data_IF_357773885563
#
_entry.id   IF_357773885563
#
_cell.length_a   1.000
_cell.length_b   1.000
_cell.length_c   1.000
_cell.angle_alpha   90.00
_cell.angle_beta   90.00
_cell.angle_gamma   90.00
#
_symmetry.space_group_name_H-M   'P 1'
#
loop_
_entity.id
_entity.type
_entity.pdbx_description
1 polymer ?
#
# COMPACT_ATOMS: atom_id res chain seq x y z
N UNK A 1 -13.21 14.63 23.94
CA UNK A 1 -13.68 14.40 22.42
C UNK A 1 -12.19 13.91 21.63
N UNK A 2 -11.52 14.70 20.95
CA UNK A 2 -10.38 14.56 20.32
C UNK A 2 -9.33 13.73 21.35
N UNK A 3 -9.12 13.78 22.30
CA UNK A 3 -7.71 13.50 23.19
C UNK A 3 -8.32 11.84 23.32
N UNK A 4 -9.61 11.08 23.83
CA UNK A 4 -10.05 10.18 23.26
C UNK A 4 -10.09 9.48 21.94
N UNK A 5 -10.61 9.93 20.98
CA UNK A 5 -10.28 9.65 19.39
C UNK A 5 -8.71 9.17 19.34
N UNK A 6 -7.68 10.27 19.67
CA UNK A 6 -6.34 9.89 19.34
C UNK A 6 -5.97 8.74 20.24
N UNK A 7 -6.56 8.80 21.43
CA UNK A 7 -6.22 7.30 21.99
C UNK A 7 -6.88 5.98 21.50
N UNK A 8 -7.54 6.23 20.84
CA UNK A 8 -8.68 4.65 20.37
C UNK A 8 -7.85 4.65 18.98
N UNK A 9 -7.34 5.57 18.60
CA UNK A 9 -5.87 5.54 17.34
C UNK A 9 -5.20 4.98 17.43
N UNK A 10 -4.44 5.36 18.82
CA UNK A 10 -2.82 5.06 19.14
C UNK A 10 -3.37 3.53 19.43
N UNK A 11 -4.72 3.33 20.17
CA UNK A 11 -4.79 1.51 20.56
C UNK A 11 -4.51 0.42 19.48
N UNK A 12 -5.81 1.24 18.04
CA UNK A 12 -5.85 0.93 17.20
C UNK A 12 -4.99 -0.12 16.48
N UNK A 13 -3.65 1.51 16.08
CA UNK A 13 -2.18 1.49 15.86
C UNK A 13 -0.99 -0.10 16.48
N UNK A 14 -1.23 -0.22 18.15
CA UNK A 14 -0.83 -0.94 18.61
C UNK A 14 -1.34 -2.06 18.74
N UNK A 15 -2.55 -2.60 18.51
CA UNK A 15 -2.90 -4.03 18.28
C UNK A 15 -2.95 -4.20 16.76
N UNK A 16 -2.92 -3.47 15.73
CA UNK A 16 -2.08 -3.80 14.21
C UNK A 16 -0.56 -4.10 14.25
N UNK A 17 0.15 -3.12 15.16
CA UNK A 17 1.59 -3.46 15.57
C UNK A 17 1.77 -4.93 16.17
N UNK A 18 1.06 -5.14 17.30
CA UNK A 18 0.51 -6.71 18.01
C UNK A 18 0.29 -7.74 16.94
N UNK A 19 -0.64 -7.87 16.20
CA UNK A 19 -0.88 -8.77 15.14
C UNK A 19 0.27 -8.91 13.92
N UNK A 20 0.90 -8.16 13.76
CA UNK A 20 1.93 -7.96 12.82
C UNK A 20 2.90 -8.82 13.54
N UNK A 21 3.54 -8.26 14.56
CA UNK A 21 4.44 -8.72 15.75
C UNK A 21 3.85 -10.00 16.39
N UNK A 22 2.88 -11.19 16.45
CA UNK A 22 2.45 -12.15 17.09
C UNK A 22 3.04 -12.82 15.42
N UNK A 23 2.30 -12.42 14.53
CA UNK A 23 2.57 -13.18 13.45
C UNK A 23 3.70 -13.67 13.17
N UNK A 24 4.84 -12.47 13.00
CA UNK A 24 6.37 -12.99 13.27
C UNK A 24 6.91 -13.34 14.41
N UNK A 25 6.26 -13.65 15.08
CA UNK A 25 6.90 -14.45 16.30
C UNK A 25 6.25 -16.31 15.81
N UNK A 26 5.40 -16.00 15.40
CA UNK A 26 5.00 -17.62 15.01
C UNK A 26 5.87 -18.21 14.10
N UNK A 27 6.87 -17.23 13.46
CA UNK A 27 8.37 -17.63 12.31
C UNK A 27 9.11 -18.92 12.78
N UNK A 28 9.34 -18.76 14.52
CA UNK A 28 10.19 -19.73 14.89
C UNK A 28 9.44 -21.09 15.47
N UNK A 29 8.13 -21.20 15.25
CA UNK A 29 7.66 -22.35 15.79
C UNK A 29 6.76 -23.29 14.30
N UNK A 30 7.21 -24.26 14.67
CA UNK A 30 6.72 -25.36 13.65
C UNK A 30 5.31 -25.65 13.20
N UNK A 31 4.87 -24.83 13.35
CA UNK A 31 3.72 -24.05 12.96
C UNK A 31 3.46 -22.83 11.69
N UNK A 32 4.57 -22.58 11.36
CA UNK A 32 4.66 -21.18 10.46
C UNK A 32 4.11 -21.33 9.01
N UNK A 33 4.74 -22.92 8.59
CA UNK A 33 4.07 -23.55 7.37
C UNK A 33 2.81 -23.82 7.40
N UNK A 34 1.93 -24.27 8.56
CA UNK A 34 0.43 -24.93 8.30
C UNK A 34 -0.24 -23.72 8.10
N UNK A 35 0.32 -22.10 9.49
CA UNK A 35 -0.29 -20.94 9.16
C UNK A 35 -0.51 -20.51 7.92
N UNK A 36 0.77 -20.57 6.95
CA UNK A 36 -0.02 -19.92 5.52
C UNK A 36 0.05 -21.03 4.60
N UNK A 37 -0.56 -22.52 4.64
CA UNK A 37 -0.89 -23.40 4.33
C UNK A 37 -2.43 -23.40 4.63
N UNK A 38 -2.88 -22.75 5.75
CA UNK A 38 -4.10 -23.16 5.77
C UNK A 38 -5.64 -22.60 4.78
N UNK A 39 -6.00 -23.45 4.51
CA UNK A 39 -7.10 -23.49 3.71
C UNK A 39 -8.50 -22.68 4.36
N UNK A 40 -9.30 -21.80 3.63
CA UNK A 40 -10.22 -21.01 4.38
C UNK A 40 -11.40 -21.54 4.89
N UNK A 41 -11.87 -22.90 4.68
CA UNK A 41 -12.72 -23.64 5.11
C UNK A 41 -12.25 -24.42 6.38
N UNK A 42 -11.76 -24.09 7.57
CA UNK A 42 -10.80 -24.71 8.57
C UNK A 42 -11.39 -23.93 9.83
N UNK A 43 -12.10 -22.75 9.94
CA UNK A 43 -12.11 -21.34 10.53
C UNK A 43 -13.03 -21.55 11.53
N UNK A 44 -13.92 -23.02 11.63
CA UNK A 44 -14.85 -23.46 12.11
C UNK A 44 -15.37 -24.28 12.90
N UNK A 45 -13.96 -25.30 13.31
CA UNK A 45 -14.16 -26.48 13.78
C UNK A 45 -12.77 -25.96 15.32
N UNK A 46 -12.99 -25.37 16.10
CA UNK A 46 -12.63 -24.97 17.70
C UNK A 46 -13.75 -26.35 18.06
N UNK A 47 -13.95 -27.46 18.60
CA UNK A 47 -14.11 -28.15 19.24
C UNK A 47 -12.88 -29.07 19.36
N UNK A 48 -13.29 -29.57 20.77
CA UNK A 48 -12.35 -30.59 21.15
C UNK A 48 -12.81 -32.13 21.16
N UNK A 49 -12.77 -32.56 19.76
CA UNK A 49 -12.90 -34.60 20.56
C UNK A 49 -12.30 -35.07 19.02
N UNK A 50 -11.42 -35.55 18.86
CA UNK A 50 -11.24 -36.90 18.28
C UNK A 50 -9.56 -36.93 18.29
N UNK A 51 -9.59 -38.18 19.07
CA UNK A 51 -9.06 -39.44 19.28
C UNK A 51 -8.79 -40.34 18.05
N UNK A 52 -7.75 -40.38 17.18
CA UNK A 52 -7.21 -41.33 16.69
C UNK A 52 -6.19 -41.18 15.79
N UNK A 53 -5.03 -42.01 16.43
CA UNK A 53 -4.05 -42.67 16.81
C UNK A 53 -2.74 -42.77 15.49
N UNK A 54 -2.81 -43.08 14.29
CA UNK A 54 -2.10 -43.39 13.14
C UNK A 54 -2.25 -42.83 11.92
N UNK A 55 -4.07 -42.49 11.31
CA UNK A 55 -3.69 -41.72 10.26
C UNK A 55 -3.90 -40.03 10.33
N UNK A 56 -3.64 -39.43 11.49
CA UNK A 56 -3.59 -38.02 11.72
C UNK A 56 -1.45 -37.77 11.59
N UNK A 57 -0.98 -38.59 11.93
CA UNK A 57 0.40 -38.58 11.79
C UNK A 57 0.94 -38.57 10.14
N UNK A 58 0.42 -39.54 9.53
CA UNK A 58 0.52 -39.17 7.73
C UNK A 58 0.26 -37.96 7.37
N UNK A 59 -1.18 -37.56 7.62
CA UNK A 59 -1.97 -36.83 7.09
C UNK A 59 -0.81 -35.04 7.49
N UNK A 60 -0.56 -35.33 8.96
CA UNK A 60 0.36 -34.15 9.61
C UNK A 60 1.80 -34.07 8.32
N UNK A 61 2.28 -35.39 7.97
CA UNK A 61 3.62 -34.96 7.40
C UNK A 61 3.48 -35.06 6.33
N UNK A 62 2.38 -35.21 5.76
CA UNK A 62 2.21 -35.33 4.14
C UNK A 62 2.10 -33.67 4.21
N UNK A 63 1.29 -32.81 4.80
CA UNK A 63 0.59 -31.56 5.23
C UNK A 63 2.08 -30.61 5.34
N UNK A 64 3.03 -31.28 6.34
CA UNK A 64 4.26 -30.35 6.76
C UNK A 64 5.20 -30.86 5.55
N UNK A 65 5.12 -31.56 4.42
CA UNK A 65 5.57 -31.85 3.71
C UNK A 65 5.66 -30.71 2.30
N UNK A 66 3.80 -30.64 2.43
CA UNK A 66 3.35 -29.58 1.31
C UNK A 66 3.36 -28.35 1.85
N UNK A 67 3.49 -28.00 2.82
CA UNK A 67 3.89 -26.49 3.36
C UNK A 67 5.05 -26.72 3.65
N UNK A 68 5.97 -27.21 3.63
CA UNK A 68 7.16 -26.65 3.01
C UNK A 68 7.80 -26.94 1.39
N UNK A 69 7.14 -27.32 0.66
CA UNK A 69 7.14 -27.38 -0.43
C UNK A 69 6.16 -26.03 -0.84
N UNK A 70 4.91 -25.60 -0.42
CA UNK A 70 4.53 -24.51 -1.32
C UNK A 70 4.88 -22.92 -0.58
N UNK A 71 5.85 -22.91 0.50
CA UNK A 71 6.68 -22.02 1.14
C UNK A 71 8.09 -22.25 0.80
N UNK A 72 8.09 -21.97 -0.44
CA UNK A 72 9.91 -22.08 -1.15
C UNK A 72 10.49 -21.12 -0.56
N UNK A 73 11.89 -21.49 0.45
CA UNK A 73 12.29 -20.18 1.52
C UNK A 73 12.41 -19.05 0.72
N UNK A 74 12.57 -18.74 -0.62
CA UNK A 74 12.62 -16.97 -1.15
C UNK A 74 10.92 -16.57 -1.11
N UNK A 75 9.91 -17.16 -0.89
CA UNK A 75 9.25 -16.73 -0.95
C UNK A 75 8.52 -16.33 0.75
N UNK A 76 9.31 -16.95 1.20
CA UNK A 76 8.80 -16.94 2.96
C UNK A 76 9.93 -15.67 3.36
N UNK A 77 10.98 -15.52 2.85
CA UNK A 77 12.04 -14.36 2.84
C UNK A 77 11.56 -12.71 2.22
N UNK A 78 10.56 -12.78 1.17
CA UNK A 78 9.64 -11.95 0.70
C UNK A 78 8.81 -11.38 1.49
N UNK A 79 8.22 -12.71 1.80
CA UNK A 79 6.92 -12.45 3.48
C UNK A 79 7.44 -11.42 4.14
N UNK A 80 8.57 -11.83 4.88
CA UNK A 80 9.39 -11.30 6.24
C UNK A 80 9.63 -10.12 5.92
N UNK A 81 10.31 -9.76 4.82
CA UNK A 81 10.74 -8.19 4.45
C UNK A 81 9.37 -7.53 4.35
N UNK A 82 8.38 -7.79 3.39
CA UNK A 82 7.51 -7.24 3.71
C UNK A 82 6.58 -6.96 4.93
N UNK A 83 6.42 -7.73 5.79
CA UNK A 83 6.10 -7.73 7.14
C UNK A 83 7.07 -6.59 8.11
N UNK A 84 7.79 -6.84 7.62
CA UNK A 84 8.87 -6.10 8.73
C UNK A 84 8.89 -4.41 8.54
N UNK A 85 9.05 -4.41 7.01
CA UNK A 85 8.36 -2.97 6.09
C UNK A 85 7.00 -2.18 6.85
N UNK A 86 6.21 -3.06 7.04
CA UNK A 86 4.97 -2.48 7.64
C UNK A 86 5.17 -2.71 8.84
N UNK A 87 5.61 -3.08 9.86
CA UNK A 87 6.11 -2.97 11.02
C UNK A 87 6.79 -1.49 11.59
N UNK A 88 7.92 -1.46 10.64
CA UNK A 88 8.30 0.05 10.89
C UNK A 88 7.59 1.25 10.21
N UNK A 89 6.74 1.23 9.43
CA UNK A 89 5.63 1.80 8.78
C UNK A 89 4.67 2.15 10.25
N UNK A 90 4.39 0.91 10.93
CA UNK A 90 3.39 1.28 12.09
C UNK A 90 3.94 1.87 13.19
N UNK A 91 5.01 1.67 13.76
CA UNK A 91 5.90 1.85 14.38
C UNK A 91 5.85 3.55 14.26
N UNK A 92 6.32 4.08 12.55
CA UNK A 92 6.68 5.57 12.75
C UNK A 92 4.88 6.53 13.02
N UNK A 93 4.11 5.39 12.19
CA UNK A 93 2.96 5.91 12.58
C UNK A 93 2.21 6.59 14.10
N UNK A 94 3.03 5.46 14.52
CA UNK A 94 2.71 6.27 16.28
C UNK A 94 3.21 6.36 17.03
N UNK A 95 4.28 6.97 16.62
CA UNK A 95 5.51 8.22 17.15
C UNK A 95 4.98 9.29 16.71
N UNK A 96 4.44 9.12 15.33
CA UNK A 96 3.57 10.71 14.88
C UNK A 96 2.02 11.08 15.69
N UNK A 97 1.78 10.20 15.43
CA UNK A 97 -0.07 9.92 16.57
C UNK A 97 0.32 10.87 17.81
N UNK A 98 1.65 10.09 18.43
CA UNK A 98 2.12 10.54 19.93
C UNK A 98 2.42 11.80 19.24
N UNK A 99 3.28 12.44 18.72
CA UNK A 99 3.73 13.97 18.61
C UNK A 99 2.48 14.51 18.39
N UNK A 100 1.56 13.96 17.73
CA UNK A 100 0.50 15.53 17.59
C UNK A 100 -0.23 15.32 18.28
N UNK A 101 -0.30 14.62 19.23
CA UNK A 101 -0.86 14.44 20.45
C UNK A 101 -0.38 15.34 20.94
N UNK A 102 0.77 15.07 22.03
CA UNK A 102 1.57 16.79 22.56
C UNK A 102 1.52 17.43 22.11
N UNK A 103 1.50 17.99 20.51
CA UNK A 103 1.01 19.36 20.27
C UNK A 103 -0.27 19.84 20.72
N UNK A 104 -0.98 18.78 19.70
CA UNK A 104 -2.56 19.37 20.34
C UNK A 104 -2.57 19.65 22.19
N UNK A 105 -2.19 18.97 23.32
CA UNK A 105 -1.83 19.37 24.45
C UNK A 105 -0.71 21.09 24.95
N UNK A 106 0.38 20.99 23.88
CA UNK A 106 0.52 22.67 23.84
C UNK A 106 -0.30 23.41 23.44
N UNK A 107 -0.74 23.30 22.17
CA UNK A 107 -1.71 24.47 21.72
C UNK A 107 -2.63 24.95 22.71
N UNK A 108 -3.55 23.60 23.59
CA UNK A 108 -4.70 23.86 24.13
C UNK A 108 -4.05 24.74 25.69
N UNK A 109 -3.12 24.19 26.10
CA UNK A 109 -2.31 24.69 27.37
C UNK A 109 -1.50 26.52 26.93
N UNK A 110 -1.18 27.00 25.93
CA UNK A 110 -0.80 28.19 25.38
C UNK A 110 -2.38 28.90 25.25
N UNK A 111 -3.36 28.01 24.20
CA UNK A 111 -4.28 29.21 23.82
C UNK A 111 -5.67 28.91 24.78
N UNK A 112 -5.78 28.11 25.90
CA UNK A 112 -7.06 28.36 26.71
C UNK A 112 -7.12 28.86 27.70
N UNK A 113 -6.00 29.96 28.06
CA UNK A 113 -6.28 30.64 29.11
C UNK A 113 -6.50 30.32 30.78
N UNK A 114 -7.36 31.27 30.94
CA UNK A 114 -8.53 30.65 32.12
C UNK A 114 -9.25 29.49 31.99
N UNK A 115 -9.75 29.12 30.31
CA UNK A 115 -10.85 28.24 30.31
C UNK A 115 -10.39 26.80 30.19
N UNK A 116 -11.42 26.06 30.14
CA UNK A 116 -11.45 24.64 30.58
C UNK A 116 -10.99 23.86 29.43
N UNK A 117 -10.30 22.95 29.26
CA UNK A 117 -10.00 22.12 27.65
C UNK A 117 -11.33 22.22 26.79
N UNK A 118 -12.32 21.10 27.99
CA UNK A 118 -13.62 21.42 26.82
C UNK A 118 -14.04 22.92 26.03
N UNK A 119 -13.70 23.96 26.87
CA UNK A 119 -14.44 25.57 26.13
C UNK A 119 -13.78 25.38 24.88
N UNK A 120 -12.14 25.32 25.36
CA UNK A 120 -11.32 25.52 23.70
C UNK A 120 -11.62 24.81 22.88
N UNK A 121 -12.16 23.85 23.18
CA UNK A 121 -12.03 22.56 22.14
C UNK A 121 -13.38 22.72 21.33
N UNK A 122 -14.62 23.43 22.14
CA UNK A 122 -15.90 23.74 21.83
C UNK A 122 -15.99 25.05 20.80
N UNK A 123 -15.21 26.11 21.54
CA UNK A 123 -14.80 27.28 20.51
C UNK A 123 -14.16 27.37 19.50
N UNK A 124 -13.61 26.22 19.12
CA UNK A 124 -12.67 25.67 18.16
C UNK A 124 -13.00 24.89 17.19
N UNK A 125 -14.55 24.02 17.10
CA UNK A 125 -15.33 23.10 16.98
C UNK A 125 -14.66 22.92 15.18
N UNK A 126 -14.67 23.91 14.54
CA UNK A 126 -14.25 23.39 12.82
C UNK A 126 -12.94 22.59 13.21
N UNK A 127 -11.85 23.22 14.25
CA UNK A 127 -10.39 22.67 13.97
C UNK A 127 -10.23 21.28 14.84
N UNK A 128 -11.26 21.40 15.88
CA UNK A 128 -11.53 20.05 16.51
C UNK A 128 -12.13 18.91 15.79
N UNK A 129 -13.39 19.12 15.03
CA UNK A 129 -13.80 18.48 13.50
C UNK A 129 -12.68 18.01 12.91
N UNK A 130 -12.62 18.82 12.53
CA UNK A 130 -10.85 18.09 11.26
C UNK A 130 -9.73 17.11 12.05
N UNK A 131 -9.58 17.41 13.33
CA UNK A 131 -8.37 16.92 13.84
C UNK A 131 -9.34 15.44 14.60
N UNK A 132 -10.55 15.22 14.92
CA UNK A 132 -11.56 13.49 14.97
C UNK A 132 -11.25 13.15 13.50
N UNK A 133 -11.63 13.95 12.33
CA UNK A 133 -11.88 13.36 11.46
C UNK A 133 -10.07 12.82 10.83
N UNK A 134 -9.01 13.49 10.54
CA UNK A 134 -8.19 12.81 9.92
C UNK A 134 -7.82 11.76 11.18
N UNK A 135 -7.81 11.71 12.57
CA UNK A 135 -7.25 10.64 13.57
C UNK A 135 -8.22 9.39 12.84
N UNK A 136 -9.67 9.51 12.76
CA UNK A 136 -10.22 8.40 12.30
C UNK A 136 -9.69 7.68 11.16
N UNK A 137 -9.33 8.19 9.89
CA UNK A 137 -9.19 7.93 8.75
C UNK A 137 -7.85 7.20 8.87
N UNK A 138 -6.55 7.97 9.81
CA UNK A 138 -5.40 7.37 10.26
C UNK A 138 -5.71 5.60 11.13
N UNK A 139 -6.73 5.82 11.85
CA UNK A 139 -6.88 4.35 12.64
C UNK A 139 -7.31 3.79 11.62
N UNK A 140 -8.39 4.12 10.63
CA UNK A 140 -9.14 2.94 9.61
C UNK A 140 -7.79 2.35 8.53
N UNK A 141 -7.13 3.51 8.21
CA UNK A 141 -5.67 3.02 7.27
C UNK A 141 -4.96 2.11 8.08
N UNK A 142 -4.83 2.57 9.33
CA UNK A 142 -4.05 1.11 10.13
C UNK A 142 -4.54 -0.27 9.95
N UNK A 143 -6.14 -0.49 10.15
CA UNK A 143 -6.44 -1.57 10.13
C UNK A 143 -6.22 -2.54 8.83
N UNK A 144 -6.79 -1.04 7.39
CA UNK A 144 -6.50 -1.79 5.75
C UNK A 144 -5.25 -2.32 6.05
N UNK A 145 -4.25 -1.38 6.41
CA UNK A 145 -2.40 -2.07 6.31
C UNK A 145 -2.52 -3.39 6.77
N UNK A 146 -2.78 -3.47 7.89
CA UNK A 146 -1.98 -4.53 8.33
C UNK A 146 -3.68 -6.12 7.92
N UNK A 147 -4.79 -5.73 7.93
CA UNK A 147 -5.62 -6.62 6.92
C UNK A 147 -4.86 -7.12 5.20
N UNK A 148 -4.71 -6.19 4.75
CA UNK A 148 -4.15 -6.42 3.78
C UNK A 148 -2.67 -6.84 3.78
N UNK A 149 -1.58 -6.47 4.54
CA UNK A 149 -0.66 -7.49 4.68
C UNK A 149 -0.62 -8.68 5.33
N UNK A 150 -1.86 -9.20 5.63
CA UNK A 150 -2.21 -10.60 6.66
C UNK A 150 -2.96 -11.74 5.13
N UNK A 151 -3.49 -11.05 4.67
CA UNK A 151 -3.83 -11.22 3.11
C UNK A 151 -2.74 -11.89 2.48
N UNK A 152 -1.56 -10.88 1.66
CA UNK A 152 -0.57 -11.04 1.40
C UNK A 152 -0.07 -11.77 1.66
N UNK A 153 0.45 -11.99 3.41
CA UNK A 153 1.38 -13.39 3.45
C UNK A 153 0.57 -14.77 3.10
N UNK A 154 -0.85 -14.48 3.22
CA UNK A 154 -1.54 -15.75 3.30
C UNK A 154 -2.22 -16.02 2.16
N UNK A 155 -1.25 -15.45 0.42
CA UNK A 155 -1.90 -15.78 -0.85
C UNK A 155 -3.04 -15.94 -1.20
N UNK A 156 -3.85 -15.12 -0.13
CA UNK A 156 -5.49 -14.94 -0.87
C UNK A 156 -5.45 -13.38 -1.42
N UNK A 157 -4.21 -12.42 -0.82
CA UNK A 157 -4.71 -11.22 -1.14
C UNK A 157 -3.64 -10.46 -2.58
N UNK A 158 -3.88 -9.42 -2.79
CA UNK A 158 -2.93 -8.53 -4.06
C UNK A 158 -2.00 -7.82 -3.25
N UNK A 159 -0.95 -8.01 -3.76
CA UNK A 159 0.09 -6.85 -3.98
C UNK A 159 -0.02 -5.74 -3.92
N UNK A 160 -0.88 -4.94 -5.25
CA UNK A 160 -1.41 -4.29 -4.98
C UNK A 160 -2.31 -3.89 -4.10
N UNK A 161 -2.82 -4.25 -3.95
CA UNK A 161 -3.96 -3.65 -2.62
C UNK A 161 -2.97 -3.21 -1.24
N UNK A 162 -2.14 -4.22 -1.21
CA UNK A 162 -1.47 -3.45 -0.17
C UNK A 162 -0.84 -1.95 -0.65
N UNK A 163 -0.31 -1.94 -1.54
CA UNK A 163 0.45 -0.69 -2.06
C UNK A 163 -0.12 0.36 -2.26
N UNK A 164 -1.69 0.35 -2.03
CA UNK A 164 -2.65 1.17 -2.17
C UNK A 164 -2.57 1.56 -0.81
N UNK A 165 -3.23 0.81 0.29
CA UNK A 165 -3.46 0.71 1.45
C UNK A 165 -2.10 1.74 2.41
N UNK A 166 -0.85 1.69 1.61
CA UNK A 166 0.56 1.98 2.03
C UNK A 166 0.45 3.64 1.90
N UNK A 167 -0.28 3.87 0.31
CA UNK A 167 -0.10 5.25 -0.07
C UNK A 167 -1.75 5.81 0.42
N UNK A 168 -2.49 5.30 0.78
CA UNK A 168 -3.70 5.76 1.77
C UNK A 168 -3.35 6.04 2.98
N UNK A 169 -2.65 5.70 3.94
CA UNK A 169 -2.17 5.87 4.95
C UNK A 169 -1.59 7.04 5.03
N UNK A 170 -0.32 6.87 4.18
CA UNK A 170 0.34 7.82 4.32
C UNK A 170 -0.05 9.35 4.27
N UNK A 171 -1.05 9.53 3.32
CA UNK A 171 -2.19 10.73 3.11
C UNK A 171 -2.77 10.77 3.96
N UNK A 172 -3.70 9.70 4.63
CA UNK A 172 -4.58 10.20 6.01
C UNK A 172 -3.24 11.14 7.16
N UNK A 173 -2.08 10.25 7.23
CA UNK A 173 -1.09 10.89 8.50
C UNK A 173 -0.99 12.29 8.23
N UNK A 174 -0.54 12.67 6.52
CA UNK A 174 -0.12 13.87 6.07
C UNK A 174 -1.28 15.12 6.52
N UNK A 175 -2.80 14.03 6.15
CA UNK A 175 -3.95 15.36 6.42
C UNK A 175 -4.16 15.45 8.24
N UNK A 176 -3.74 14.19 8.77
CA UNK A 176 -3.60 14.70 10.51
C UNK A 176 -2.27 15.96 11.09
N UNK A 177 -1.02 15.80 10.34
CA UNK A 177 -0.01 17.23 10.53
C UNK A 177 -1.07 18.40 9.92
N UNK A 178 -1.28 18.39 8.48
CA UNK A 178 -2.48 19.51 8.11
C UNK A 178 -3.05 20.23 9.14
N UNK A 179 -4.06 19.28 9.66
CA UNK A 179 -5.13 19.02 11.28
C UNK A 179 -4.63 20.29 11.96
N UNK A 180 -3.37 19.50 12.56
CA UNK A 180 -2.32 19.64 13.85
C UNK A 180 -1.97 21.02 13.68
N UNK A 181 -1.31 21.33 12.40
CA UNK A 181 -0.47 22.58 11.89
C UNK A 181 -1.29 23.96 11.98
N UNK A 182 -2.82 23.84 11.87
CA UNK A 182 -3.34 25.26 11.91
C UNK A 182 -3.86 25.99 13.16
N UNK A 183 -3.16 25.60 14.21
CA UNK A 183 -3.39 26.36 15.83
C UNK A 183 -1.87 25.93 16.07
N UNK A 184 -1.14 25.27 15.74
CA UNK A 184 0.44 25.55 15.92
C UNK A 184 1.34 26.54 15.76
N UNK A 185 2.20 26.79 16.47
CA UNK A 185 3.39 28.24 16.44
C UNK A 185 3.98 27.31 15.68
N UNK A 186 4.86 28.47 15.22
CA UNK A 186 5.59 27.97 13.69
C UNK A 186 6.90 27.61 14.44
N UNK A 187 7.47 28.38 15.55
CA UNK A 187 8.65 28.11 16.63
C UNK A 187 8.43 26.81 17.17
N UNK A 188 7.04 26.17 17.60
CA UNK A 188 6.87 25.09 18.27
C UNK A 188 7.99 23.84 18.10
N UNK A 189 8.57 23.35 18.73
CA UNK A 189 9.60 22.27 18.91
C UNK A 189 8.72 20.94 18.72
N UNK A 190 7.63 20.52 18.90
CA UNK A 190 6.66 19.36 18.93
C UNK A 190 6.07 19.47 17.41
N UNK A 191 5.94 20.92 16.31
CA UNK A 191 5.76 21.00 15.16
C UNK A 191 6.34 20.56 14.62
N UNK A 192 7.66 21.00 14.94
CA UNK A 192 9.12 20.58 13.69
C UNK A 192 9.24 19.10 13.95
N UNK A 193 9.00 18.67 15.14
CA UNK A 193 9.05 17.29 15.25
C UNK A 193 8.08 16.20 14.59
N UNK A 194 6.60 16.92 14.78
CA UNK A 194 5.71 16.64 13.83
C UNK A 194 5.93 16.50 12.52
N UNK A 195 6.43 17.46 12.00
CA UNK A 195 7.06 17.42 10.63
C UNK A 195 7.97 16.38 9.83
N UNK A 196 8.83 16.37 11.09
CA UNK A 196 10.10 15.10 10.94
C UNK A 196 9.30 13.96 10.61
N UNK A 197 8.54 13.44 11.46
CA UNK A 197 7.88 12.01 11.65
C UNK A 197 6.73 11.97 10.72
N UNK A 198 6.43 12.90 9.69
CA UNK A 198 5.56 12.76 8.34
C UNK A 198 6.37 12.58 7.60
N UNK A 199 7.80 12.73 7.89
CA UNK A 199 8.63 12.33 6.40
C UNK A 199 9.53 11.00 6.72
N UNK A 200 9.61 11.19 8.13
CA UNK A 200 9.89 9.34 8.05
C UNK A 200 8.55 8.18 7.66
N UNK A 201 7.56 8.62 7.94
CA UNK A 201 6.19 8.09 7.72
C UNK A 201 6.21 7.86 6.24
N UNK A 202 6.17 8.76 5.69
CA UNK A 202 6.01 8.41 3.80
C UNK A 202 7.52 7.85 3.05
N UNK A 203 9.00 8.06 3.98
CA UNK A 203 9.92 6.98 3.58
C UNK A 203 9.77 5.70 3.91
N UNK A 204 9.03 5.40 5.16
CA UNK A 204 8.58 3.74 5.47
C UNK A 204 7.34 2.90 4.61
N UNK A 205 6.41 3.84 4.35
CA UNK A 205 5.51 4.05 3.67
C UNK A 205 6.16 3.83 1.79
N UNK A 206 7.10 4.08 1.19
CA UNK A 206 7.82 4.14 0.41
C UNK A 206 8.92 2.48 0.08
N UNK A 207 8.98 2.70 1.17
CA UNK A 207 9.94 1.32 1.64
C UNK A 207 8.88 0.12 1.63
N UNK A 208 7.65 -0.19 2.23
CA UNK A 208 6.28 -1.14 2.05
C UNK A 208 6.24 -1.14 0.46
N UNK A 209 5.96 -0.30 -0.25
CA UNK A 209 5.75 0.01 -1.81
C UNK A 209 7.34 -0.78 -2.26
N UNK A 210 8.43 -0.48 -2.12
CA UNK A 210 9.49 -0.98 -3.22
C UNK A 210 9.43 -2.59 -2.41
N UNK A 211 9.45 -2.34 -1.06
CA UNK A 211 9.10 -4.26 -0.96
C UNK A 211 8.19 -5.30 -1.26
N UNK A 212 7.21 -4.48 -1.70
CA UNK A 212 6.01 -5.26 -2.13
C UNK A 212 6.05 -5.73 -3.50
N UNK A 213 7.11 -4.70 -4.03
CA UNK A 213 6.99 -4.74 -5.87
C UNK A 213 8.25 -5.78 -5.97
N UNK A 214 9.28 -5.64 -5.09
CA UNK A 214 10.60 -6.48 -5.60
C UNK A 214 10.04 -7.83 -4.81
N UNK A 215 9.27 -8.27 -3.90
CA UNK A 215 8.85 -9.08 -3.66
C UNK A 215 7.91 -10.21 -4.38
N UNK A 216 6.67 -9.27 -5.46
CA UNK A 216 6.38 -9.57 -6.49
C UNK A 216 7.33 -9.94 -7.55
N UNK A 217 8.05 -9.29 -7.64
CA UNK A 217 8.86 -9.41 -8.94
C UNK A 217 9.89 -11.11 -8.79
N UNK A 218 10.12 -11.17 -8.15
CA UNK A 218 10.68 -12.39 -7.08
C UNK A 218 10.69 -13.78 -7.25
N UNK A 219 9.11 -13.56 -6.67
CA UNK A 219 7.77 -14.83 -7.00
C UNK A 219 7.29 -15.57 -8.37
N UNK A 220 7.55 -14.06 -9.44
CA UNK A 220 6.67 -14.27 -10.32
C UNK A 220 7.70 -14.44 -11.93
N UNK A 221 9.45 -14.40 -11.32
CA UNK A 221 10.73 -14.04 -12.23
C UNK A 221 10.42 -15.84 -12.30
N UNK A 222 9.67 -16.84 -11.44
CA UNK A 222 9.95 -18.27 -12.06
C UNK A 222 9.28 -19.41 -13.00
N UNK A 223 8.65 -18.47 -13.83
CA UNK A 223 7.59 -18.41 -15.12
C UNK A 223 8.59 -18.09 -16.21
N UNK A 224 10.04 -18.55 -16.58
CA UNK A 224 10.60 -18.30 -17.20
C UNK A 224 9.87 -19.34 -18.80
N UNK A 225 9.65 -18.47 -19.44
CA UNK A 225 9.18 -18.79 -20.95
C UNK A 225 9.82 -19.98 -21.88
N UNK A 226 10.06 -21.15 -21.15
CA UNK A 226 10.72 -22.33 -21.81
C UNK A 226 10.45 -22.84 -23.20
N UNK A 227 11.13 -22.35 -24.31
CA UNK A 227 11.10 -22.24 -25.80
C UNK A 227 11.19 -23.59 -26.26
N UNK A 228 11.70 -24.66 -25.41
CA UNK A 228 12.41 -25.82 -25.83
C UNK A 228 11.22 -27.08 -26.29
N UNK A 229 11.89 -27.04 -27.34
CA UNK A 229 10.74 -28.46 -28.10
C UNK A 229 9.50 -27.89 -28.54
N UNK A 230 9.11 -26.21 -28.75
CA UNK A 230 7.93 -26.11 -29.72
C UNK A 230 8.13 -26.06 -31.13
N UNK A 231 7.04 -26.28 -31.79
CA UNK A 231 7.27 -26.13 -33.45
C UNK A 231 7.03 -24.80 -33.67
N UNK A 232 7.06 -24.48 -35.14
CA UNK A 232 6.91 -23.39 -35.49
C UNK A 232 5.43 -22.62 -35.59
N UNK A 233 4.46 -23.64 -35.86
CA UNK A 233 3.34 -23.22 -35.41
C UNK A 233 2.51 -23.00 -33.83
N UNK A 234 2.59 -24.01 -32.63
CA UNK A 234 2.66 -24.10 -31.86
C UNK A 234 3.00 -22.53 -31.67
N UNK A 235 4.40 -21.98 -31.63
CA UNK A 235 5.14 -21.14 -31.50
C UNK A 235 4.27 -19.97 -31.78
N UNK A 236 3.89 -19.71 -33.53
CA UNK A 236 2.80 -18.68 -33.90
C UNK A 236 1.46 -18.77 -33.16
N UNK A 237 0.83 -20.08 -32.95
CA UNK A 237 -0.32 -19.91 -31.93
C UNK A 237 -0.51 -18.90 -30.92
N UNK A 238 0.47 -19.45 -30.15
CA UNK A 238 0.60 -18.65 -28.40
C UNK A 238 1.08 -17.21 -28.66
N UNK A 239 1.90 -16.78 -29.63
CA UNK A 239 2.17 -15.19 -29.96
C UNK A 239 0.78 -14.64 -30.15
N UNK A 240 -0.13 -15.59 -30.78
CA UNK A 240 -1.47 -14.81 -31.44
C UNK A 240 -2.29 -14.77 -30.64
N UNK A 241 -2.20 -15.49 -29.37
CA UNK A 241 -2.86 -15.54 -28.16
C UNK A 241 -2.45 -14.43 -27.01
N UNK A 242 -1.13 -14.37 -27.06
CA UNK A 242 -0.24 -13.69 -26.41
C UNK A 242 -0.75 -11.55 -27.03
N UNK A 243 -0.76 -11.76 -27.85
CA UNK A 243 -1.45 -10.59 -28.59
C UNK A 243 -2.46 -10.26 -28.09
N UNK A 244 -3.29 -11.18 -28.43
CA UNK A 244 -5.24 -11.05 -27.84
C UNK A 244 -4.95 -10.45 -26.65
N UNK A 245 -4.16 -11.39 -25.55
CA UNK A 245 -4.21 -11.34 -24.41
C UNK A 245 -4.02 -9.69 -23.91
N UNK A 246 -2.97 -8.63 -24.89
CA UNK A 246 -2.32 -7.73 -24.45
C UNK A 246 -3.34 -7.01 -24.90
N UNK A 247 -4.04 -6.70 -26.38
CA UNK A 247 -5.37 -5.81 -26.39
C UNK A 247 -6.60 -5.80 -25.40
N UNK A 248 -6.77 -7.57 -24.75
CA UNK A 248 -7.96 -7.40 -23.85
C UNK A 248 -7.24 -6.73 -22.31
N UNK A 249 -6.38 -6.78 -21.77
CA UNK A 249 -5.36 -5.93 -21.18
C UNK A 249 -5.48 -4.69 -21.04
N UNK A 250 -5.11 -4.18 -22.22
CA UNK A 250 -5.08 -2.70 -22.70
C UNK A 250 -6.80 -2.41 -22.26
N UNK A 251 -7.55 -2.84 -22.85
CA UNK A 251 -9.19 -2.54 -22.65
C UNK A 251 -9.75 -2.43 -21.39
N UNK A 252 -8.96 -3.24 -20.57
CA UNK A 252 -9.25 -3.38 -18.80
C UNK A 252 -8.62 -2.17 -17.98
N UNK A 253 -7.18 -2.11 -18.48
CA UNK A 253 -6.82 -1.02 -18.17
C UNK A 253 -6.95 0.37 -18.18
N UNK A 254 -7.82 0.53 -19.35
CA UNK A 254 -8.45 1.92 -19.35
C UNK A 254 -9.68 1.94 -19.23
N UNK A 255 -10.19 0.82 -18.66
CA UNK A 255 -11.65 1.16 -18.51
C UNK A 255 -11.28 0.96 -16.75
N UNK A 256 -10.71 0.80 -15.99
CA UNK A 256 -10.43 0.64 -14.44
C UNK A 256 -9.80 2.31 -14.04
N UNK A 257 -8.81 2.40 -15.45
CA UNK A 257 -8.37 3.99 -14.83
C UNK A 257 -9.83 4.99 -15.29
N UNK A 258 -10.38 4.89 -16.15
CA UNK A 258 -12.14 6.11 -16.30
C UNK A 258 -12.89 5.51 -14.77
N UNK A 259 -13.03 4.51 -14.45
CA UNK A 259 -13.63 4.10 -13.14
C UNK A 259 -12.86 4.63 -11.76
N UNK A 260 -11.95 4.56 -11.85
CA UNK A 260 -10.79 5.19 -10.68
C UNK A 260 -11.02 6.95 -10.98
N UNK A 261 -10.99 7.46 -12.01
CA UNK A 261 -11.39 8.67 -12.28
C UNK A 261 -12.77 9.09 -11.95
N UNK A 262 -14.20 8.41 -11.80
CA UNK A 262 -15.16 8.94 -11.17
C UNK A 262 -15.23 8.93 -10.18
N UNK A 263 -14.51 7.86 -9.53
CA UNK A 263 -14.42 7.00 -7.86
C UNK A 263 -13.85 8.61 -7.17
N UNK A 264 -12.51 9.06 -8.04
CA UNK A 264 -12.26 10.26 -7.03
C UNK A 264 -12.92 11.43 -7.02
N UNK A 265 -13.64 11.84 -8.22
CA UNK A 265 -15.17 12.85 -8.75
C UNK A 265 -15.69 12.84 -7.50
N UNK A 266 -16.43 11.39 -7.25
CA UNK A 266 -17.52 10.97 -5.93
C UNK A 266 -16.58 11.71 -4.89
N UNK A 267 -15.52 11.05 -4.80
CA UNK A 267 -14.66 11.30 -3.18
C UNK A 267 -14.58 12.94 -2.50
N UNK A 268 -14.34 13.70 -4.61
CA UNK A 268 -14.04 15.20 -4.16
C UNK A 268 -16.04 15.75 -4.20
N UNK A 269 -17.15 15.10 -4.60
CA UNK A 269 -18.16 15.62 -4.02
C UNK A 269 -18.69 15.17 -2.63
N UNK A 270 -18.45 14.05 -2.12
CA UNK A 270 -18.82 13.80 -0.68
C UNK A 270 -17.66 14.48 0.06
N UNK A 271 -16.63 14.90 -0.42
CA UNK A 271 -15.96 15.69 1.32
C UNK A 271 -16.22 17.07 0.79
N UNK A 272 -16.47 17.49 -0.35
CA UNK A 272 -16.70 18.89 -0.83
C UNK A 272 -18.21 19.34 -0.05
N UNK A 273 -19.12 18.61 0.06
CA UNK A 273 -20.68 18.88 0.63
C UNK A 273 -20.80 19.42 1.96
N UNK A 274 -19.32 19.82 2.30
CA UNK A 274 -19.83 20.87 3.87
C UNK A 274 -19.26 22.65 3.13
N UNK A 275 -18.97 22.79 2.32
CA UNK A 275 -19.56 24.65 2.54
C UNK A 275 -20.62 24.81 1.13
N UNK A 276 -20.94 25.82 2.05
CA UNK A 276 -22.55 26.34 1.59
C UNK A 276 -23.06 26.32 0.67
N UNK A 277 -24.50 26.54 0.61
CA UNK A 277 -25.18 26.93 -0.77
C UNK A 277 -25.36 28.56 -0.88
N UNK A 278 -24.87 28.64 -2.13
CA UNK A 278 -24.82 30.10 -2.91
C UNK A 278 -26.18 30.39 -3.17
N UNK A 279 -27.31 31.25 -2.43
CA UNK A 279 -27.77 32.72 -2.58
C UNK A 279 -27.77 32.72 -4.06
N UNK A 280 -28.54 33.30 -4.94
CA UNK A 280 -28.11 33.88 -6.06
C UNK A 280 -27.56 35.16 -6.82
N UNK A 281 -26.70 34.59 -8.07
CA UNK A 281 -26.44 35.82 -8.59
C UNK A 281 -24.52 35.72 -9.09
N UNK A 282 -24.66 35.96 -10.17
CA UNK A 282 -23.57 36.52 -11.28
C UNK A 282 -21.88 35.81 -11.33
N UNK A 283 -22.13 35.30 -12.29
CA UNK A 283 -21.29 34.22 -13.08
C UNK A 283 -20.01 34.87 -13.22
N UNK A 284 -18.70 34.30 -12.70
CA UNK A 284 -17.51 34.76 -12.96
C UNK A 284 -17.15 33.68 -13.11
N UNK A 285 -15.90 33.58 -15.10
CA UNK A 285 -15.73 32.53 -15.78
C UNK A 285 -14.50 32.17 -14.62
N UNK A 286 -14.72 30.81 -15.27
CA UNK A 286 -13.60 29.91 -14.97
C UNK A 286 -12.05 30.06 -15.36
N UNK A 287 -11.06 29.16 -15.04
CA UNK A 287 -9.71 29.74 -15.60
C UNK A 287 -9.80 28.24 -16.54
N UNK A 288 -9.36 28.59 -17.33
CA UNK A 288 -9.07 27.31 -18.78
C UNK A 288 -8.10 26.38 -18.18
N UNK A 289 -7.93 25.18 -18.94
CA UNK A 289 -7.31 24.10 -18.33
C UNK A 289 -6.39 24.55 -19.75
N UNK A 290 -4.37 24.38 -19.20
CA UNK A 290 -3.29 24.33 -20.17
C UNK A 290 -3.82 23.26 -21.11
N UNK A 291 -3.41 23.05 -22.56
CA UNK A 291 -3.63 21.84 -22.87
C UNK A 291 -1.82 21.83 -23.01
N UNK A 292 -1.32 20.51 -22.09
CA UNK A 292 -0.68 20.08 -22.32
C UNK A 292 -0.10 19.58 -23.46
N UNK A 293 0.70 19.54 -24.71
CA UNK A 293 1.07 18.88 -25.91
C UNK A 293 1.87 17.78 -25.66
N UNK A 294 1.48 16.41 -25.66
CA UNK A 294 1.45 14.96 -25.54
C UNK A 294 2.22 14.88 -26.97
N UNK A 295 3.46 15.05 -27.43
CA UNK A 295 4.20 14.88 -28.68
C UNK A 295 4.17 13.04 -28.21
N UNK A 296 3.36 12.60 -29.45
CA UNK A 296 3.34 10.77 -29.55
C UNK A 296 4.99 10.66 -29.86
N UNK A 297 6.04 9.13 -29.48
CA UNK A 297 6.89 8.86 -29.65
C UNK A 297 6.90 8.30 -31.42
N UNK A 298 7.52 9.09 -32.20
CA UNK A 298 8.04 8.39 -33.47
C UNK A 298 8.21 6.94 -33.81
N UNK A 299 6.71 6.37 -35.18
CA UNK A 299 6.58 5.28 -35.56
C UNK A 299 8.24 4.99 -36.41
N UNK A 300 9.07 3.91 -35.65
CA UNK A 300 9.97 3.11 -36.59
C UNK A 300 9.44 2.66 -38.18
N UNK A 301 9.67 3.52 -39.07
CA UNK A 301 9.66 3.32 -40.25
C UNK A 301 10.76 1.91 -40.72
N UNK A 302 10.25 1.44 -41.62
CA UNK A 302 11.00 -0.13 -42.02
C UNK A 302 11.80 0.49 -42.79
N UNK A 303 13.15 -0.25 -42.81
CA UNK A 303 14.02 0.06 -43.95
C UNK A 303 13.92 -0.38 -45.39
N UNK A 304 13.72 0.13 -46.65
CA UNK A 304 13.59 0.21 -47.33
C UNK A 304 15.19 -0.80 -48.25
N UNK A 305 14.66 -1.80 -49.21
CA UNK A 305 15.64 -2.58 -49.91
C UNK A 305 16.57 -1.50 -50.93
N UNK A 306 17.95 -1.31 -50.18
CA UNK A 306 18.91 -1.37 -50.69
C UNK A 306 19.85 -2.68 -51.00
N UNK A 307 20.43 -2.92 -52.01
CA UNK A 307 21.69 -4.00 -52.11
C UNK A 307 22.98 -3.60 -51.70
N UNK A 308 23.64 -3.68 -50.93
CA UNK A 308 25.43 -4.05 -51.34
C UNK A 308 25.72 -4.99 -50.54
N UNK A 309 26.45 -5.90 -51.36
CA UNK A 309 27.16 -7.39 -50.86
C UNK A 309 28.17 -7.44 -49.72
N UNK A 310 29.18 -8.60 -49.32
CA UNK A 310 29.47 -9.09 -48.04
C UNK A 310 31.21 -8.56 -48.10
N UNK A 311 31.37 -8.26 -46.39
CA UNK A 311 32.91 -7.41 -46.22
C UNK A 311 32.44 -7.95 -44.72
N UNK A 312 33.86 -8.49 -44.20
CA UNK A 312 34.35 -9.41 -42.90
C UNK A 312 35.01 -8.09 -42.01
N UNK A 313 34.93 -8.23 -40.79
CA UNK A 313 35.95 -7.79 -39.68
C UNK A 313 35.66 -7.05 -38.43
N UNK A 314 35.81 -7.98 -37.71
CA UNK A 314 36.00 -7.90 -36.34
C UNK A 314 36.20 -6.40 -35.54
N UNK A 315 35.88 -6.69 -34.14
CA UNK A 315 36.06 -5.77 -33.16
C UNK A 315 34.83 -5.16 -32.43
N UNK A 316 34.47 -4.92 -31.32
CA UNK A 316 35.01 -5.06 -30.19
C UNK A 316 34.38 -4.89 -28.46
N UNK A 317 33.99 -5.29 -27.97
CA UNK A 317 33.77 -4.45 -26.41
C UNK A 317 32.82 -3.45 -25.80
N UNK A 318 31.75 -4.01 -25.03
CA UNK A 318 31.39 -2.56 -23.97
C UNK A 318 29.96 -2.56 -23.21
N UNK A 319 29.80 -3.60 -22.72
CA UNK A 319 28.47 -3.52 -22.41
C UNK A 319 28.27 -2.43 -20.96
N UNK A 320 27.31 -1.31 -21.27
CA UNK A 320 27.17 -0.89 -20.22
C UNK A 320 25.96 -1.10 -20.07
N UNK A 321 25.52 -1.43 -18.32
CA UNK A 321 24.33 -1.29 -18.12
C UNK A 321 23.68 -0.45 -17.73
N UNK A 322 22.35 -0.33 -18.26
CA UNK A 322 21.29 1.18 -17.97
C UNK A 322 20.32 0.57 -16.54
N UNK A 323 20.54 0.94 -15.40
CA UNK A 323 19.62 1.15 -14.49
C UNK A 323 18.47 2.19 -14.99
N UNK A 324 17.55 2.44 -14.27
CA UNK A 324 16.25 3.19 -14.35
C UNK A 324 15.15 3.39 -15.45
N UNK A 325 14.20 2.64 -15.38
CA UNK A 325 12.84 3.31 -15.16
C UNK A 325 11.85 2.63 -13.95
#
# INVERSE_FOLDING_TARGET
MVEKEMASTSEAIEDAVRRIEVRQSCKDGPFWGLVVAECPSLLHLSHPNMASHSSSCVFQQEMMSQARNESSGVKLEVNERILNSCTDLMKAIRLLVTTSTNLQKEIVESGRGAATTQEFYAKNSRWTEGLISASKAVGWGATQLVESADRVVLHTGKYEELIVCSHEIAASTAQLVAASKVKAEKSSRNLARLQECSRNVNEMAANVVASTKSGQEQIEEKDTMDFSGMSLIKLKKEEMETQVKVLELEKRLEGERVRLGELRKQHYVLAGGCEDAPEDGEARPAPAPRRGILKKPPIAQKPGLGQVGPGWGAAGQGGRSWHEF
#
